data_IF_599096719958
#
_entry.id   IF_599096719958
#
_cell.length_a   1.000
_cell.length_b   1.000
_cell.length_c   1.000
_cell.angle_alpha   90.00
_cell.angle_beta   90.00
_cell.angle_gamma   90.00
#
_symmetry.space_group_name_H-M   'P 1'
#
loop_
_entity.id
_entity.type
_entity.pdbx_description
1 polymer ?
#
# COMPACT_ATOMS: atom_id res chain seq x y z
N UNK A 1 13.05 8.69 -11.14
CA UNK A 1 12.96 9.20 -9.59
C UNK A 1 11.69 8.14 -9.40
N UNK A 2 11.72 7.29 -7.86
CA UNK A 2 10.94 6.77 -7.87
C UNK A 2 10.46 7.25 -6.00
N UNK A 3 9.52 6.24 -5.80
CA UNK A 3 9.08 6.73 -4.55
C UNK A 3 8.37 5.77 -3.74
N UNK A 4 8.41 5.30 -2.29
CA UNK A 4 7.43 4.00 -1.83
C UNK A 4 6.90 4.92 -0.32
N UNK A 5 6.01 3.91 0.51
CA UNK A 5 5.38 4.67 1.43
C UNK A 5 4.53 3.37 1.91
N UNK A 6 4.64 3.68 3.03
CA UNK A 6 3.99 2.66 4.08
C UNK A 6 2.25 2.87 4.28
N UNK A 7 0.70 2.17 4.16
CA UNK A 7 0.19 1.89 4.70
C UNK A 7 -0.62 1.17 5.79
N UNK A 8 -1.71 1.27 6.10
CA UNK A 8 -2.38 0.37 7.11
C UNK A 8 -2.93 -0.12 6.66
N UNK A 9 -3.13 -1.99 6.34
CA UNK A 9 -3.87 -2.59 5.73
C UNK A 9 -5.22 -2.69 6.24
N UNK A 10 -6.65 -2.57 5.59
CA UNK A 10 -7.82 -3.29 5.45
C UNK A 10 -8.04 -4.39 5.92
N UNK A 11 -6.91 -5.66 5.61
CA UNK A 11 -7.14 -6.76 6.18
C UNK A 11 -6.78 -7.17 7.32
N UNK A 12 -6.62 -5.73 8.05
CA UNK A 12 -6.25 -6.07 9.94
C UNK A 12 -6.96 -6.79 10.56
N UNK A 13 -7.01 -7.43 11.84
CA UNK A 13 -7.51 -7.69 12.66
C UNK A 13 -8.37 -6.72 12.79
N UNK A 14 -9.87 -6.88 13.18
CA UNK A 14 -10.95 -5.56 13.51
C UNK A 14 -10.29 -4.95 15.13
N UNK A 15 -9.79 -5.99 15.78
CA UNK A 15 -9.55 -5.66 16.86
C UNK A 15 -8.50 -5.15 17.33
N UNK A 16 -7.53 -5.08 15.98
CA UNK A 16 -6.16 -4.30 16.10
C UNK A 16 -6.81 -3.06 15.64
N UNK A 17 -7.54 -2.67 14.84
CA UNK A 17 -8.07 -1.73 14.45
C UNK A 17 -8.61 0.03 15.41
N UNK A 18 -8.31 0.96 15.35
CA UNK A 18 -8.36 1.96 16.02
C UNK A 18 -9.36 3.01 14.57
N UNK A 19 -10.08 3.14 15.73
CA UNK A 19 -11.50 4.52 14.85
C UNK A 19 -10.77 5.85 14.20
N UNK A 20 -9.68 6.26 15.09
CA UNK A 20 -8.63 7.56 14.32
C UNK A 20 -7.44 7.05 13.27
N UNK A 21 -7.56 5.76 12.89
CA UNK A 21 -6.51 5.17 12.20
C UNK A 21 -7.37 4.88 10.77
N UNK A 22 -6.11 5.36 9.42
CA UNK A 22 -6.94 5.04 8.14
C UNK A 22 -6.08 3.59 7.46
N UNK A 23 -7.13 2.90 7.29
CA UNK A 23 -7.03 1.91 6.66
C UNK A 23 -7.36 1.42 5.81
N UNK A 24 -6.23 1.53 4.23
CA UNK A 24 -6.61 1.49 2.96
C UNK A 24 -6.50 -0.09 2.52
N UNK A 25 -7.24 -0.04 1.25
CA UNK A 25 -7.46 -1.29 0.37
C UNK A 25 -6.12 -1.15 -0.27
N UNK A 26 -5.16 -2.08 -0.55
CA UNK A 26 -3.83 -2.53 -0.91
C UNK A 26 -4.26 -2.79 -2.24
N UNK A 27 -5.25 -3.12 -3.01
CA UNK A 27 -5.38 -3.69 -4.26
C UNK A 27 -6.07 -2.13 -4.62
N UNK A 28 -7.18 -1.59 -3.85
CA UNK A 28 -7.38 -0.17 -4.76
C UNK A 28 -6.03 1.04 -4.56
N UNK A 29 -4.86 1.01 -4.07
CA UNK A 29 -3.67 1.97 -4.13
C UNK A 29 -3.03 1.29 -4.45
N UNK A 30 -2.29 0.20 -4.88
CA UNK A 30 -1.73 -0.47 -6.19
C UNK A 30 -2.28 -0.07 -7.29
N UNK A 31 -3.66 -0.35 -7.64
CA UNK A 31 -4.33 0.24 -9.35
C UNK A 31 -4.31 1.41 -9.42
N UNK A 32 -4.46 2.21 -8.32
CA UNK A 32 -3.66 3.53 -8.72
C UNK A 32 -2.51 4.06 -8.95
N UNK A 33 -1.76 3.44 -8.27
CA UNK A 33 -0.64 3.61 -8.57
C UNK A 33 -0.27 3.18 -10.00
N UNK A 34 -0.35 2.15 -10.06
CA UNK A 34 -0.21 1.06 -11.47
C UNK A 34 -0.80 2.60 -12.85
N UNK A 35 -1.67 3.04 -12.42
CA UNK A 35 -2.40 3.47 -13.77
C UNK A 35 -2.22 5.05 -13.52
N UNK A 36 -1.88 5.74 -12.52
CA UNK A 36 -1.76 6.98 -12.09
C UNK A 36 0.12 7.74 -12.41
N UNK A 37 0.86 6.70 -12.03
CA UNK A 37 2.30 7.30 -11.81
C UNK A 37 3.43 6.48 -12.73
N UNK A 38 2.91 4.90 -12.66
CA UNK A 38 4.12 4.27 -13.18
C UNK A 38 3.57 2.75 -13.80
N UNK A 39 3.98 2.16 -14.56
CA UNK A 39 3.86 0.62 -14.81
C UNK A 39 4.37 -0.14 -14.12
N UNK A 40 5.96 0.09 -13.62
CA UNK A 40 6.71 -0.89 -12.13
C UNK A 40 6.26 -0.58 -10.93
N UNK A 41 5.39 -0.74 -10.40
CA UNK A 41 5.03 -0.55 -8.93
C UNK A 41 4.87 -2.33 -8.35
N UNK A 42 5.19 -2.52 -7.39
CA UNK A 42 5.09 -3.68 -6.18
C UNK A 42 4.62 -3.40 -4.80
N UNK A 43 3.46 -3.79 -4.89
CA UNK A 43 3.17 -4.11 -3.44
C UNK A 43 3.67 -5.58 -2.80
N UNK A 44 4.21 -4.84 -0.88
CA UNK A 44 4.58 -5.58 -0.34
C UNK A 44 3.88 -5.49 0.84
N UNK A 45 3.18 -7.09 1.36
CA UNK A 45 2.52 -7.22 2.66
C UNK A 45 2.85 -8.52 3.06
N UNK A 46 3.86 -9.19 2.60
CA UNK A 46 4.47 -10.44 3.45
C UNK A 46 5.21 -10.59 4.30
N UNK A 47 5.26 -9.49 5.44
CA UNK A 47 6.23 -9.52 6.25
C UNK A 47 5.56 -9.33 7.63
N UNK A 48 4.38 -9.66 7.72
CA UNK A 48 3.64 -10.37 8.96
C UNK A 48 3.04 -9.01 9.79
N UNK A 49 2.84 -7.86 9.23
CA UNK A 49 2.53 -6.43 9.83
C UNK A 49 0.78 -6.15 9.17
N UNK A 50 0.53 -5.27 10.09
CA UNK A 50 -0.91 -4.97 9.75
C UNK A 50 -0.82 -3.95 8.69
N UNK A 51 0.08 -3.70 8.13
CA UNK A 51 0.21 -2.71 7.26
C UNK A 51 0.92 -3.16 5.86
N UNK A 52 0.91 -2.43 4.76
CA UNK A 52 1.40 -2.65 2.88
C UNK A 52 2.64 -1.58 3.02
N UNK A 53 3.54 -1.72 1.73
CA UNK A 53 4.23 -1.06 1.51
C UNK A 53 3.86 -1.33 -0.43
N UNK A 54 4.15 0.14 -0.82
CA UNK A 54 3.65 0.13 -2.18
C UNK A 54 4.84 0.78 -2.41
N UNK A 55 5.90 0.46 -3.39
CA UNK A 55 7.10 0.89 -4.20
C UNK A 55 6.45 0.97 -5.53
N UNK A 56 6.80 2.47 -6.29
CA UNK A 56 6.40 2.94 -7.76
C UNK A 56 7.59 3.32 -8.13
N UNK A 57 8.63 2.58 -8.88
CA UNK A 57 9.33 3.08 -9.78
C UNK A 57 9.23 3.14 -11.14
N UNK A 58 10.13 5.09 -11.52
CA UNK A 58 9.59 5.62 -12.70
C UNK A 58 10.64 4.51 -13.34
N UNK A 59 10.18 4.48 -15.07
CA UNK A 59 11.21 3.71 -15.79
C UNK A 59 11.43 5.19 -16.26
N UNK A 60 12.44 6.22 -16.36
CA UNK A 60 12.79 7.26 -17.15
C UNK A 60 12.73 6.29 -18.49
#
# INVERSE_FOLDING_TARGET
>A
FGFSFNCLTSYSDAEKMRDYLYYADPCALFDLCKRRYSRNVALLHDYGLYEFTILVRKTS
#
